data_IF_026311673769
#
_entry.id   IF_026311673769
#
_cell.length_a   1.000
_cell.length_b   1.000
_cell.length_c   1.000
_cell.angle_alpha   90.00
_cell.angle_beta   90.00
_cell.angle_gamma   90.00
#
_symmetry.space_group_name_H-M   'P 1'
#
loop_
_entity.id
_entity.type
_entity.pdbx_description
1 polymer ?
#
# COMPACT_ATOMS: atom_id res chain seq x y z
N UNK A 1 -18.23 -21.02 0.10
CA UNK A 1 -17.91 -19.50 0.17
C UNK A 1 -16.35 -19.12 1.78
N UNK A 2 -15.48 -17.81 0.61
CA UNK A 2 -14.51 -17.21 1.18
C UNK A 2 -14.76 -16.86 2.15
N UNK A 3 -14.47 -16.51 3.34
CA UNK A 3 -14.49 -15.68 4.01
C UNK A 3 -13.45 -14.46 3.90
N UNK A 4 -13.84 -13.10 3.34
CA UNK A 4 -13.55 -11.81 3.37
C UNK A 4 -13.08 -11.51 4.33
N UNK A 5 -11.78 -11.27 4.75
CA UNK A 5 -11.37 -10.73 6.04
C UNK A 5 -10.75 -9.38 6.18
N UNK A 6 -11.14 -8.28 6.61
CA UNK A 6 -10.80 -7.11 6.39
C UNK A 6 -9.78 -6.40 7.44
N UNK A 7 -8.48 -5.75 7.48
CA UNK A 7 -7.55 -5.50 8.83
C UNK A 7 -7.00 -4.20 8.37
N UNK A 8 -7.72 -3.32 9.32
CA UNK A 8 -7.05 -2.12 9.55
C UNK A 8 -6.07 -1.69 10.62
N UNK A 9 -5.40 -0.98 10.39
CA UNK A 9 -4.02 -0.49 11.29
C UNK A 9 -3.80 0.98 11.54
N UNK A 10 -4.32 1.35 12.80
CA UNK A 10 -4.27 2.50 12.81
C UNK A 10 -3.92 3.24 14.09
N UNK A 11 -3.27 4.28 14.28
CA UNK A 11 -2.57 4.85 15.48
C UNK A 11 -1.68 5.98 15.43
N UNK A 12 -1.06 6.84 16.39
CA UNK A 12 -0.61 8.14 16.49
C UNK A 12 1.03 7.43 15.08
N UNK A 13 1.61 8.67 14.98
CA UNK A 13 2.88 8.58 14.29
C UNK A 13 3.94 7.65 15.18
N UNK A 14 4.78 7.45 14.31
CA UNK A 14 5.23 6.32 15.42
C UNK A 14 5.53 5.18 16.39
N UNK A 15 4.08 4.98 16.38
CA UNK A 15 3.74 3.57 17.12
C UNK A 15 3.85 2.37 16.34
N UNK A 16 4.94 2.60 15.53
CA UNK A 16 4.82 1.28 14.73
C UNK A 16 4.18 0.32 14.17
N UNK A 17 3.09 1.14 13.43
CA UNK A 17 1.71 0.62 12.75
C UNK A 17 2.34 -0.18 11.19
N UNK A 18 3.39 0.84 10.37
CA UNK A 18 4.08 -0.46 9.51
C UNK A 18 4.48 -1.21 9.74
N UNK A 19 5.36 -1.75 10.87
CA UNK A 19 6.27 -3.00 11.62
C UNK A 19 4.97 -3.75 11.99
N UNK A 20 3.90 -3.75 12.43
CA UNK A 20 2.64 -4.45 12.47
C UNK A 20 1.64 -4.96 11.48
N UNK A 21 1.61 -4.02 10.74
CA UNK A 21 1.46 -4.59 9.19
C UNK A 21 1.85 -5.79 8.39
N UNK A 22 3.50 -5.41 8.77
CA UNK A 22 4.32 -6.19 7.79
C UNK A 22 4.30 -7.25 8.38
N UNK A 23 4.13 -7.47 9.42
CA UNK A 23 4.34 -9.08 10.43
C UNK A 23 2.80 -9.69 10.31
N UNK A 24 1.94 -8.81 10.29
CA UNK A 24 0.70 -9.26 9.64
C UNK A 24 0.58 -10.21 8.32
N UNK A 25 1.31 -9.35 7.34
CA UNK A 25 1.46 -10.17 6.06
C UNK A 25 2.22 -11.32 6.01
N UNK A 26 3.32 -11.32 6.65
CA UNK A 26 4.43 -11.87 6.83
C UNK A 26 3.64 -14.03 7.75
N UNK A 27 2.56 -13.18 8.33
CA UNK A 27 1.88 -14.60 9.12
C UNK A 27 0.96 -15.40 8.29
N UNK A 28 0.34 -14.12 7.54
CA UNK A 28 -0.61 -14.11 6.59
C UNK A 28 -0.09 -15.87 5.51
N UNK A 29 1.04 -14.92 4.73
CA UNK A 29 1.80 -15.42 3.99
C UNK A 29 2.24 -16.69 4.02
N UNK A 30 2.55 -17.15 5.30
CA UNK A 30 3.55 -18.23 5.71
C UNK A 30 2.10 -19.27 6.17
N UNK A 31 1.33 -18.79 6.54
CA UNK A 31 -0.08 -20.02 6.69
C UNK A 31 -0.97 -20.07 5.35
N UNK A 32 -0.21 -19.71 4.73
CA UNK A 32 -0.33 -19.85 2.64
C UNK A 32 -1.44 -19.07 2.38
N UNK A 33 -1.85 -18.41 2.84
CA UNK A 33 -2.76 -16.87 1.74
C UNK A 33 -2.37 -16.42 0.46
N UNK A 34 -2.61 -16.89 0.18
CA UNK A 34 -2.59 -16.10 -1.63
C UNK A 34 -3.25 -15.39 -2.17
N UNK A 35 -4.13 -14.77 -1.66
CA UNK A 35 -5.16 -13.77 -1.79
C UNK A 35 -4.89 -12.67 -0.77
N UNK A 36 -4.14 -11.61 -1.32
CA UNK A 36 -3.85 -10.85 -0.39
C UNK A 36 -3.58 -9.14 -0.82
N UNK A 37 -4.34 -8.21 -0.49
CA UNK A 37 -4.35 -6.78 -0.92
C UNK A 37 -3.78 -6.42 0.00
N UNK A 38 -2.72 -5.38 -0.11
CA UNK A 38 -2.45 -4.66 0.78
C UNK A 38 -2.34 -3.01 0.47
N UNK A 39 -2.57 -2.44 1.32
CA UNK A 39 -2.87 -1.00 1.03
C UNK A 39 -2.05 -0.12 1.88
N UNK A 40 -1.11 0.25 1.58
CA UNK A 40 -0.36 1.82 2.30
C UNK A 40 -1.22 3.12 2.20
N UNK A 41 -1.48 3.31 3.09
CA UNK A 41 -2.23 5.02 3.13
C UNK A 41 -1.26 6.12 3.36
N UNK A 42 -0.27 5.21 3.99
CA UNK A 42 0.72 7.11 4.07
C UNK A 42 1.14 7.21 3.06
N UNK A 43 1.75 8.65 2.94
CA UNK A 43 2.15 9.57 1.66
C UNK A 43 3.87 8.99 1.58
N UNK A 44 4.16 8.70 2.67
CA UNK A 44 5.73 8.89 2.50
C UNK A 44 6.11 7.26 2.27
N UNK A 45 5.26 6.25 1.94
CA UNK A 45 5.54 5.13 1.69
C UNK A 45 6.25 4.14 2.27
N UNK A 46 6.17 3.35 3.25
CA UNK A 46 7.67 3.05 3.79
C UNK A 46 6.84 1.36 4.02
N UNK A 47 5.76 0.89 3.53
CA UNK A 47 5.69 -0.65 3.44
C UNK A 47 6.44 -1.30 2.74
N UNK A 48 6.68 -0.98 1.31
CA UNK A 48 7.43 -1.67 0.70
C UNK A 48 8.97 -2.00 0.98
N UNK A 49 9.41 -0.76 1.64
CA UNK A 49 10.65 -1.36 2.03
C UNK A 49 11.08 -2.12 3.11
N UNK A 50 9.76 -1.95 3.88
CA UNK A 50 9.65 -3.21 5.22
C UNK A 50 9.63 -4.78 4.59
N UNK A 51 8.90 -4.65 3.38
CA UNK A 51 8.63 -6.37 2.66
C UNK A 51 9.62 -6.47 1.76
N UNK A 52 10.91 -5.71 1.28
CA UNK A 52 11.93 -5.67 0.83
C UNK A 52 11.52 -5.75 -0.47
N UNK A 53 10.26 -4.77 -1.34
CA UNK A 53 9.69 -5.30 -2.54
C UNK A 53 9.90 -3.70 -3.27
N UNK A 54 10.18 -3.95 -4.69
CA UNK A 54 10.18 -2.93 -5.32
C UNK A 54 8.55 -2.53 -5.90
N UNK A 55 8.06 -1.13 -6.13
CA UNK A 55 7.35 -0.56 -6.37
C UNK A 55 7.34 -0.16 -7.30
N UNK A 56 6.77 -0.20 -8.93
CA UNK A 56 7.36 0.20 -9.97
C UNK A 56 6.32 1.50 -10.56
N UNK A 57 4.79 1.61 -10.04
CA UNK A 57 3.84 2.40 -10.08
C UNK A 57 3.07 2.47 -8.85
N UNK A 58 2.70 4.14 -8.36
CA UNK A 58 2.10 3.95 -7.26
C UNK A 58 0.45 4.57 -7.93
N UNK A 59 -0.43 5.13 -7.51
CA UNK A 59 -1.65 5.61 -7.09
C UNK A 59 -1.56 7.40 -7.38
N UNK A 60 -0.11 8.28 -6.30
CA UNK A 60 0.25 9.52 -6.73
C UNK A 60 1.25 9.60 -7.83
N UNK A 61 1.92 8.27 -8.30
CA UNK A 61 2.12 8.59 -10.09
C UNK A 61 1.27 8.68 -11.13
N UNK A 62 0.22 8.55 -11.28
CA UNK A 62 -0.92 8.25 -11.85
C UNK A 62 -1.65 9.76 -11.69
N UNK A 63 -1.74 9.97 -10.64
CA UNK A 63 -2.58 11.91 -10.23
C UNK A 63 -1.68 12.75 -10.46
N UNK A 64 -0.04 12.30 -10.67
CA UNK A 64 0.89 13.78 -11.11
C UNK A 64 1.24 13.33 -12.52
N UNK A 65 0.95 12.58 -12.83
CA UNK A 65 0.78 12.10 -14.65
C UNK A 65 -0.52 12.92 -15.25
N UNK A 66 -1.77 12.85 -14.70
CA UNK A 66 -2.72 13.44 -14.94
C UNK A 66 -2.94 14.62 -14.70
N UNK A 67 -1.99 15.18 -13.26
CA UNK A 67 -2.16 16.87 -13.71
C UNK A 67 -1.42 17.29 -14.42
N UNK A 68 -0.07 16.54 -14.73
CA UNK A 68 0.98 17.33 -16.12
C UNK A 68 0.11 17.25 -17.79
N UNK A 69 -0.80 16.47 -17.70
CA UNK A 69 -1.32 16.24 -19.10
C UNK A 69 -2.46 17.59 -19.21
N UNK A 70 -3.00 17.43 -17.92
CA UNK A 70 -3.98 18.52 -17.92
C UNK A 70 -3.55 19.97 -18.02
N UNK A 71 -2.29 20.10 -17.50
CA UNK A 71 -1.36 21.50 -17.45
C UNK A 71 -0.76 21.73 -18.85
N UNK A 72 -0.17 20.71 -19.95
CA UNK A 72 -0.11 20.64 -21.29
C UNK A 72 -1.29 20.57 -22.34
N UNK A 73 -2.62 21.23 -21.93
CA UNK A 73 -4.17 20.83 -22.59
C UNK A 73 -4.16 19.59 -23.34
N UNK A 74 -3.11 18.76 -22.80
CA UNK A 74 -3.52 16.71 -23.79
C UNK A 74 -4.64 16.51 -23.03
N UNK A 75 -5.41 17.10 -22.62
CA UNK A 75 -6.41 16.17 -21.71
C UNK A 75 -7.15 17.17 -21.37
N UNK A 76 -8.74 17.71 -21.82
CA UNK A 76 -9.68 18.67 -21.28
C UNK A 76 -9.51 18.79 -19.76
#
# INVERSE_FOLDING_TARGET
>A
MVQKIVISVSGKGGTGKTTITALILKSLIERGSKCILAVDADPATNLPDVLGVRIGRTVGMVVDELKRKVDRGKIP
#
